data_IF_732848952064
#
_entry.id   IF_732848952064
#
_cell.length_a   1.000
_cell.length_b   1.000
_cell.length_c   1.000
_cell.angle_alpha   90.00
_cell.angle_beta   90.00
_cell.angle_gamma   90.00
#
_symmetry.space_group_name_H-M   'P 1'
#
loop_
_entity.id
_entity.type
_entity.pdbx_description
1 polymer ?
#
# COMPACT_ATOMS: atom_id res chain seq x y z
N UNK A 1 -47.29 -24.21 -5.46
CA UNK A 1 -47.61 -23.88 -6.11
C UNK A 1 -49.22 -23.15 -5.65
N UNK A 2 -50.21 -22.95 -6.84
CA UNK A 2 -50.74 -21.60 -5.92
C UNK A 2 -52.33 -21.51 -6.44
N UNK A 3 -53.09 -20.44 -6.61
CA UNK A 3 -54.13 -20.41 -7.83
C UNK A 3 -54.44 -18.91 -7.34
N UNK A 4 -54.46 -17.84 -8.08
CA UNK A 4 -54.79 -16.41 -8.69
C UNK A 4 -55.71 -17.05 -9.57
N UNK A 5 -56.90 -16.71 -10.10
CA UNK A 5 -57.67 -16.73 -11.40
C UNK A 5 -59.20 -15.41 -11.17
N UNK A 6 -58.58 -14.33 -12.00
CA UNK A 6 -59.91 -14.14 -13.11
C UNK A 6 -59.40 -12.55 -13.93
N UNK A 7 -59.33 -12.99 -15.27
CA UNK A 7 -59.15 -12.21 -16.00
C UNK A 7 -61.02 -11.62 -15.72
N UNK A 8 -61.79 -10.35 -17.24
CA UNK A 8 -60.89 -10.25 -18.46
C UNK A 8 -61.95 -8.85 -18.84
N UNK A 9 -61.80 -8.27 -19.69
CA UNK A 9 -62.16 -7.35 -21.17
C UNK A 9 -61.83 -5.80 -20.86
N UNK A 10 -60.92 -5.46 -21.71
CA UNK A 10 -61.25 -4.26 -22.97
C UNK A 10 -61.91 -3.65 -23.22
N UNK A 11 -62.39 -2.25 -24.14
CA UNK A 11 -61.35 -1.56 -25.13
C UNK A 11 -62.00 -0.15 -25.04
N UNK A 12 -61.14 0.66 -25.47
CA UNK A 12 -61.64 2.01 -26.30
C UNK A 12 -60.70 3.11 -26.16
N UNK A 13 -60.36 3.60 -26.93
CA UNK A 13 -59.60 5.54 -27.17
C UNK A 13 -60.53 6.21 -27.88
N UNK A 14 -60.30 7.53 -27.95
CA UNK A 14 -59.26 8.30 -28.54
C UNK A 14 -59.24 9.56 -28.27
N UNK A 15 -58.44 10.16 -29.30
CA UNK A 15 -57.24 11.65 -28.80
C UNK A 15 -57.71 12.97 -28.91
N UNK A 16 -56.96 14.10 -28.22
CA UNK A 16 -57.13 15.46 -28.49
C UNK A 16 -58.31 16.50 -28.84
N UNK A 17 -57.70 17.36 -28.64
CA UNK A 17 -57.31 18.88 -28.91
C UNK A 17 -56.72 19.89 -28.30
N UNK A 18 -56.22 20.78 -28.66
CA UNK A 18 -55.53 22.33 -28.58
C UNK A 18 -55.50 23.09 -27.35
N UNK A 19 -54.47 23.85 -27.54
CA UNK A 19 -53.98 25.55 -26.81
C UNK A 19 -54.59 26.48 -26.74
N UNK A 20 -54.28 28.02 -26.04
CA UNK A 20 -53.45 29.13 -26.97
C UNK A 20 -52.26 29.64 -26.90
N UNK A 21 -51.59 30.39 -27.59
CA UNK A 21 -50.07 31.38 -27.53
C UNK A 21 -50.20 32.19 -27.24
N UNK A 22 -49.69 33.43 -27.48
CA UNK A 22 -48.78 34.87 -28.01
C UNK A 22 -47.57 35.65 -27.28
N UNK A 23 -46.94 35.92 -27.98
CA UNK A 23 -45.35 36.37 -28.43
C UNK A 23 -44.58 38.04 -27.54
N UNK A 24 -43.37 37.79 -27.97
CA UNK A 24 -42.63 38.96 -28.23
C UNK A 24 -41.08 38.69 -28.06
N UNK A 25 -40.17 38.92 -29.35
CA UNK A 25 -39.14 38.85 -29.61
C UNK A 25 -38.41 40.61 -29.94
N UNK A 26 -36.85 40.31 -28.81
CA UNK A 26 -36.26 41.92 -29.32
C UNK A 26 -34.40 41.19 -29.32
N UNK A 27 -33.66 41.91 -30.08
CA UNK A 27 -32.43 41.94 -30.80
C UNK A 27 -31.56 42.23 -29.45
N UNK A 28 -30.06 42.31 -29.55
CA UNK A 28 -29.26 42.92 -29.63
C UNK A 28 -27.57 42.28 -29.26
N UNK A 29 -26.72 42.00 -30.10
CA UNK A 29 -25.20 42.52 -30.17
C UNK A 29 -24.30 41.81 -29.31
N UNK A 30 -23.01 40.87 -30.08
CA UNK A 30 -21.63 40.68 -29.30
C UNK A 30 -20.70 41.71 -29.24
N UNK A 31 -19.47 40.54 -28.90
CA UNK A 31 -18.28 41.02 -28.51
C UNK A 31 -18.23 41.92 -27.18
N UNK A 32 -17.07 42.28 -26.42
CA UNK A 32 -15.62 41.36 -27.30
C UNK A 32 -14.48 41.63 -25.38
N UNK A 33 -13.86 40.22 -25.35
CA UNK A 33 -12.33 40.00 -25.15
C UNK A 33 -12.12 40.74 -23.70
N UNK A 34 -11.62 39.63 -22.78
CA UNK A 34 -10.04 39.42 -22.31
C UNK A 34 -9.87 40.10 -20.70
N UNK A 35 -8.93 39.31 -19.92
CA UNK A 35 -7.49 38.99 -19.03
C UNK A 35 -8.09 37.84 -18.13
N UNK A 36 -7.31 36.91 -18.86
CA UNK A 36 -5.89 36.67 -18.50
C UNK A 36 -5.46 36.01 -16.89
N UNK A 37 -5.45 34.76 -16.73
CA UNK A 37 -4.80 34.33 -15.48
C UNK A 37 -4.22 32.74 -15.95
N UNK A 38 -3.17 32.78 -15.96
CA UNK A 38 -2.22 31.75 -16.06
C UNK A 38 -2.24 30.45 -15.98
N UNK A 39 -2.15 29.05 -16.96
CA UNK A 39 -2.63 27.90 -16.78
C UNK A 39 -0.94 27.45 -16.25
N UNK A 40 -1.66 26.25 -15.16
CA UNK A 40 -0.50 25.40 -14.90
C UNK A 40 0.15 24.38 -15.66
N UNK A 41 1.27 24.20 -15.50
CA UNK A 41 1.95 23.44 -16.52
C UNK A 41 1.07 21.99 -16.91
N UNK A 42 0.84 21.66 -18.37
CA UNK A 42 0.53 20.02 -18.47
C UNK A 42 1.29 19.55 -18.69
N UNK A 43 1.45 18.73 -17.32
CA UNK A 43 2.28 17.72 -17.87
C UNK A 43 1.77 15.72 -17.83
N UNK A 44 0.77 15.76 -18.35
CA UNK A 44 -0.41 14.73 -18.62
C UNK A 44 -0.20 13.98 -20.17
N UNK A 45 1.28 14.04 -20.82
CA UNK A 45 1.13 12.89 -21.81
C UNK A 45 2.24 12.15 -21.83
N UNK A 46 1.93 10.85 -20.82
CA UNK A 46 2.21 9.96 -20.91
C UNK A 46 1.78 8.38 -19.76
N UNK A 47 0.42 8.80 -19.76
CA UNK A 47 0.30 7.46 -18.42
C UNK A 47 -0.06 6.32 -19.34
N UNK A 48 0.75 5.24 -19.14
CA UNK A 48 0.31 3.74 -20.05
C UNK A 48 -1.01 3.62 -20.00
N UNK A 49 -2.15 3.48 -21.05
CA UNK A 49 -3.42 3.13 -20.84
C UNK A 49 -3.59 1.98 -21.00
N UNK A 50 -3.94 1.03 -19.46
CA UNK A 50 -4.04 -0.49 -19.60
C UNK A 50 -5.23 -0.51 -20.51
N UNK A 51 -5.58 -2.15 -21.03
CA UNK A 51 -7.01 -1.68 -21.76
C UNK A 51 -8.68 -1.34 -21.30
N UNK A 52 -9.17 -0.62 -22.36
CA UNK A 52 -10.51 0.05 -21.36
C UNK A 52 -11.37 -0.70 -20.86
N UNK A 53 -11.58 -0.79 -19.00
CA UNK A 53 -12.00 -0.96 -18.62
C UNK A 53 -13.23 0.54 -18.12
N UNK A 54 -14.13 -0.15 -17.92
CA UNK A 54 -15.41 0.59 -16.69
C UNK A 54 -14.85 0.69 -15.69
N UNK A 55 -14.66 1.85 -15.14
CA UNK A 55 -13.85 2.28 -13.28
C UNK A 55 -14.38 1.42 -12.15
N UNK A 56 -15.62 0.62 -12.58
CA UNK A 56 -16.38 -0.23 -11.31
C UNK A 56 -16.22 -1.64 -11.17
N UNK A 57 -15.78 -2.15 -12.13
CA UNK A 57 -15.87 -3.65 -12.20
C UNK A 57 -14.76 -4.26 -10.74
N UNK A 58 -15.34 -4.96 -10.05
CA UNK A 58 -14.16 -5.52 -8.74
C UNK A 58 -13.36 -6.67 -9.34
N UNK A 59 -13.69 -7.16 -10.50
CA UNK A 59 -12.76 -8.61 -11.22
C UNK A 59 -11.42 -8.41 -11.19
N UNK A 60 -10.58 -9.66 -11.33
CA UNK A 60 -9.58 -9.72 -11.71
C UNK A 60 -9.70 -10.45 -12.94
N UNK A 61 -9.24 -9.77 -14.21
CA UNK A 61 -8.63 -9.98 -15.34
C UNK A 61 -7.64 -11.23 -15.22
N UNK A 62 -8.04 -12.46 -16.07
CA UNK A 62 -7.19 -13.55 -16.39
C UNK A 62 -6.66 -13.37 -17.31
N UNK A 63 -5.65 -13.76 -17.95
CA UNK A 63 -5.16 -14.01 -19.30
C UNK A 63 -5.74 -15.23 -19.75
N UNK A 64 -6.10 -15.61 -20.88
CA UNK A 64 -6.52 -17.01 -21.67
C UNK A 64 -5.39 -18.19 -22.10
N UNK A 65 -3.81 -17.38 -21.68
CA UNK A 65 -3.04 -18.20 -21.54
C UNK A 65 -2.58 -18.91 -20.08
N UNK A 66 -3.03 -18.51 -19.06
CA UNK A 66 -3.27 -18.89 -17.70
C UNK A 66 -4.33 -20.35 -17.46
N UNK A 67 -4.91 -20.16 -18.62
CA UNK A 67 -6.18 -21.78 -18.62
C UNK A 67 -5.63 -22.68 -18.11
N UNK A 68 -6.02 -23.33 -17.44
CA UNK A 68 -5.56 -24.92 -16.66
C UNK A 68 -4.38 -24.80 -15.52
N UNK A 69 -4.36 -23.25 -14.90
CA UNK A 69 -3.07 -23.01 -14.10
C UNK A 69 -3.73 -23.29 -12.86
N UNK A 70 -3.24 -23.94 -11.61
CA UNK A 70 -4.08 -24.93 -10.44
C UNK A 70 -4.23 -23.38 -9.46
N UNK A 71 -3.34 -22.42 -9.63
CA UNK A 71 -3.33 -21.00 -8.98
C UNK A 71 -4.93 -20.52 -8.91
N UNK A 72 -5.75 -20.69 -10.10
CA UNK A 72 -7.22 -20.31 -10.28
C UNK A 72 -7.91 -20.92 -9.53
N UNK A 73 -7.89 -22.46 -9.05
CA UNK A 73 -9.00 -22.51 -8.55
C UNK A 73 -8.52 -22.53 -6.79
N UNK A 74 -8.01 -21.61 -6.40
CA UNK A 74 -7.53 -21.06 -4.79
C UNK A 74 -7.35 -19.84 -4.86
N UNK A 75 -8.14 -19.11 -6.04
CA UNK A 75 -8.22 -17.80 -6.12
C UNK A 75 -10.29 -17.66 -5.75
N UNK A 76 -10.33 -17.54 -4.50
CA UNK A 76 -11.25 -17.83 -3.56
C UNK A 76 -12.22 -16.70 -3.30
N UNK A 77 -11.64 -15.59 -2.95
CA UNK A 77 -12.05 -14.29 -1.91
C UNK A 77 -12.27 -13.49 -2.74
N UNK A 78 -11.98 -13.45 -4.43
CA UNK A 78 -11.98 -12.78 -5.32
C UNK A 78 -12.69 -12.96 -6.38
N UNK A 79 -13.64 -12.22 -6.85
CA UNK A 79 -14.18 -12.10 -8.53
C UNK A 79 -12.91 -12.48 -9.47
N UNK A 80 -12.85 -13.69 -10.59
CA UNK A 80 -12.43 -13.25 -11.66
C UNK A 80 -12.39 -13.64 -12.97
N UNK A 81 -11.98 -13.15 -14.28
CA UNK A 81 -12.96 -13.89 -15.70
C UNK A 81 -11.96 -13.64 -16.39
N UNK A 82 -12.41 -14.44 -17.36
CA UNK A 82 -11.30 -14.57 -18.63
C UNK A 82 -11.52 -13.03 -19.27
N UNK A 83 -10.20 -12.87 -19.41
CA UNK A 83 -10.28 -10.77 -20.30
C UNK A 83 -8.79 -11.53 -21.33
N UNK A 84 -8.74 -10.08 -22.37
CA UNK A 84 -8.04 -9.95 -22.92
C UNK A 84 -6.96 -8.84 -22.37
N UNK A 85 -5.49 -9.47 -21.81
CA UNK A 85 -4.61 -8.68 -20.50
C UNK A 85 -3.56 -9.12 -21.11
N UNK A 86 -2.70 -7.86 -21.02
CA UNK A 86 -1.08 -8.11 -21.18
C UNK A 86 -0.34 -8.89 -20.33
N UNK A 87 -1.15 -8.33 -18.72
CA UNK A 87 -0.32 -8.96 -17.88
C UNK A 87 -1.04 -10.59 -18.08
N UNK A 88 -0.41 -11.18 -16.97
CA UNK A 88 -1.18 -13.06 -16.91
C UNK A 88 -2.49 -12.56 -15.53
N UNK A 89 -2.25 -11.99 -14.56
CA UNK A 89 -3.15 -11.14 -13.71
C UNK A 89 -3.18 -9.78 -13.50
N UNK A 90 -4.14 -9.19 -14.53
CA UNK A 90 -4.86 -7.54 -14.31
C UNK A 90 -5.78 -7.51 -12.99
N UNK A 91 -5.04 -6.80 -11.90
CA UNK A 91 -5.03 -6.60 -10.23
C UNK A 91 -6.33 -5.35 -10.53
N UNK A 92 -5.18 -4.47 -11.25
CA UNK A 92 -5.85 -3.19 -11.57
C UNK A 92 -5.81 -2.99 -12.74
N UNK A 93 -6.19 -1.60 -12.91
CA UNK A 93 -6.01 -0.68 -14.09
C UNK A 93 -4.85 0.00 -14.49
N UNK A 94 -4.32 0.32 -12.92
CA UNK A 94 -2.53 0.03 -13.00
C UNK A 94 -1.83 -0.51 -12.58
N UNK A 95 -2.27 -1.91 -12.08
CA UNK A 95 -1.22 -3.03 -11.36
C UNK A 95 -2.06 -4.03 -12.31
N UNK A 96 -0.54 -4.60 -12.81
CA UNK A 96 -0.22 -5.77 -13.68
C UNK A 96 0.45 -7.04 -12.75
N UNK A 97 0.19 -8.01 -12.95
CA UNK A 97 1.05 -8.86 -12.51
C UNK A 97 1.42 -10.34 -13.70
N UNK A 98 2.31 -10.77 -13.61
CA UNK A 98 2.76 -12.23 -14.21
C UNK A 98 3.22 -13.11 -13.05
N UNK A 99 2.97 -14.69 -13.67
CA UNK A 99 3.56 -15.67 -13.00
C UNK A 99 4.43 -16.53 -13.54
N UNK A 100 5.59 -16.62 -13.12
CA UNK A 100 6.65 -17.45 -13.47
C UNK A 100 7.21 -18.77 -12.68
N UNK A 101 6.64 -20.17 -13.10
CA UNK A 101 7.23 -21.16 -12.26
C UNK A 101 9.23 -21.05 -12.41
N UNK A 102 9.82 -21.45 -11.81
CA UNK A 102 11.44 -21.57 -11.91
C UNK A 102 11.47 -22.81 -12.76
N UNK A 103 10.78 -23.97 -12.71
CA UNK A 103 11.12 -25.09 -13.39
C UNK A 103 10.59 -24.72 -14.97
N UNK A 104 9.38 -23.63 -15.08
CA UNK A 104 9.58 -22.98 -16.55
C UNK A 104 10.30 -22.36 -17.21
N UNK A 105 10.81 -21.30 -16.29
CA UNK A 105 11.99 -20.57 -16.50
C UNK A 105 13.46 -21.17 -16.75
N UNK A 106 13.37 -22.31 -16.84
CA UNK A 106 14.74 -23.01 -16.50
C UNK A 106 14.55 -23.71 -17.98
N UNK A 107 13.19 -24.52 -18.30
CA UNK A 107 12.97 -24.51 -20.03
C UNK A 107 13.16 -23.20 -21.03
N UNK A 108 12.52 -22.19 -20.86
CA UNK A 108 12.58 -21.05 -21.04
C UNK A 108 13.27 -19.96 -20.70
N UNK A 109 14.66 -19.78 -20.66
CA UNK A 109 15.16 -18.41 -20.26
C UNK A 109 14.62 -17.25 -20.60
N UNK A 110 14.50 -17.14 -22.05
CA UNK A 110 14.21 -15.98 -23.05
C UNK A 110 12.63 -15.36 -22.81
N UNK A 111 11.95 -16.53 -22.08
CA UNK A 111 10.80 -15.84 -21.94
C UNK A 111 10.45 -15.19 -20.94
N UNK A 112 11.08 -14.84 -19.77
CA UNK A 112 10.89 -14.05 -19.00
C UNK A 112 10.88 -12.26 -19.70
N UNK A 113 12.03 -11.91 -19.93
CA UNK A 113 12.99 -11.09 -20.89
C UNK A 113 11.96 -10.44 -21.80
N UNK A 114 11.20 -11.22 -22.73
CA UNK A 114 10.22 -10.95 -23.70
C UNK A 114 9.03 -10.11 -23.43
N UNK A 115 8.53 -11.36 -21.94
CA UNK A 115 7.25 -10.32 -20.96
C UNK A 115 7.59 -9.25 -20.60
N UNK A 116 8.49 -9.04 -19.77
CA UNK A 116 9.07 -7.86 -19.72
C UNK A 116 8.83 -6.84 -20.53
N UNK A 117 9.49 -6.82 -21.16
CA UNK A 117 9.20 -5.73 -22.35
C UNK A 117 8.49 -5.47 -22.22
N UNK A 118 7.03 -6.41 -23.01
CA UNK A 118 5.60 -5.79 -23.61
C UNK A 118 4.70 -5.00 -21.93
N UNK A 119 5.14 -5.55 -20.37
CA UNK A 119 4.61 -4.93 -19.47
C UNK A 119 5.36 -3.80 -18.91
N UNK A 120 6.54 -3.40 -19.13
CA UNK A 120 7.23 -2.11 -18.58
C UNK A 120 6.00 -0.45 -19.16
N UNK A 121 5.62 -0.62 -20.05
CA UNK A 121 4.70 -0.08 -20.80
C UNK A 121 3.69 -0.37 -20.64
N UNK A 122 3.17 -1.01 -19.77
CA UNK A 122 1.41 -1.18 -19.74
C UNK A 122 1.02 -0.96 -18.08
N UNK A 123 1.49 -1.01 -17.18
CA UNK A 123 1.10 -0.75 -15.64
C UNK A 123 2.87 -0.10 -15.09
N UNK A 124 1.76 1.11 -14.05
CA UNK A 124 2.34 1.45 -13.18
C UNK A 124 2.97 0.41 -12.68
N UNK A 125 2.34 -0.05 -11.39
CA UNK A 125 2.98 -1.04 -10.61
C UNK A 125 3.07 -2.52 -11.42
N UNK A 126 4.25 -2.69 -11.67
CA UNK A 126 4.73 -4.43 -11.87
C UNK A 126 4.87 -5.63 -11.04
N UNK A 127 4.08 -6.44 -10.68
CA UNK A 127 4.47 -7.31 -10.20
C UNK A 127 4.74 -8.74 -10.89
N UNK A 128 5.92 -9.11 -10.30
CA UNK A 128 5.99 -10.81 -10.82
C UNK A 128 6.35 -11.77 -9.93
N UNK A 129 5.19 -12.20 -9.52
CA UNK A 129 4.84 -13.91 -8.75
C UNK A 129 5.90 -15.08 -9.61
N UNK A 130 6.42 -14.78 -8.73
CA UNK A 130 7.05 -16.38 -8.95
C UNK A 130 7.45 -17.37 -8.07
N UNK A 131 6.91 -18.56 -8.55
CA UNK A 131 6.58 -20.01 -7.86
C UNK A 131 8.55 -20.56 -8.28
N UNK A 132 8.55 -20.88 -6.42
CA UNK A 132 9.68 -21.29 -6.29
C UNK A 132 9.55 -23.10 -6.10
N UNK A 133 9.44 -23.82 -7.08
CA UNK A 133 9.32 -25.30 -7.23
C UNK A 133 10.21 -26.54 -7.78
N UNK A 134 11.42 -25.65 -7.34
CA UNK A 134 12.64 -26.71 -7.73
C UNK A 134 13.52 -26.47 -6.39
N UNK A 135 13.89 -26.94 -6.27
CA UNK A 135 15.39 -27.02 -5.30
C UNK A 135 16.59 -26.53 -5.15
N UNK A 136 16.90 -26.38 -6.50
CA UNK A 136 18.29 -25.46 -7.04
C UNK A 136 17.52 -24.45 -7.48
N UNK A 137 17.05 -23.28 -6.65
CA UNK A 137 16.19 -22.21 -6.55
C UNK A 137 17.71 -20.76 -6.70
N UNK A 138 18.49 -20.85 -6.04
CA UNK A 138 19.24 -19.82 -5.80
C UNK A 138 20.24 -18.75 -6.27
N UNK A 139 20.73 -19.53 -7.43
CA UNK A 139 21.04 -18.81 -8.97
C UNK A 139 20.22 -18.38 -9.60
N UNK A 140 19.03 -19.18 -10.01
CA UNK A 140 18.04 -18.58 -10.66
C UNK A 140 17.63 -17.48 -10.33
N UNK A 141 16.91 -17.53 -8.78
CA UNK A 141 16.39 -16.14 -7.91
C UNK A 141 17.05 -15.15 -8.03
N UNK A 142 18.01 -15.60 -7.82
CA UNK A 142 19.13 -14.35 -7.91
C UNK A 142 19.89 -13.30 -9.42
N UNK A 143 19.76 -14.65 -10.71
CA UNK A 143 19.19 -14.05 -12.14
C UNK A 143 18.16 -13.39 -12.27
N UNK A 144 16.83 -13.62 -11.53
CA UNK A 144 15.70 -13.17 -11.70
C UNK A 144 15.58 -11.71 -11.24
N UNK A 145 16.14 -11.78 -10.18
CA UNK A 145 16.08 -10.49 -9.13
C UNK A 145 16.41 -9.32 -10.04
N UNK A 146 17.99 -9.86 -10.62
CA UNK A 146 18.82 -8.98 -11.15
C UNK A 146 17.93 -8.26 -12.33
N UNK A 147 17.22 -9.06 -12.99
CA UNK A 147 16.08 -8.71 -13.88
C UNK A 147 14.92 -8.00 -13.59
N UNK A 148 14.41 -8.25 -12.75
CA UNK A 148 12.99 -7.46 -12.24
C UNK A 148 13.81 -6.04 -11.45
N UNK A 149 14.88 -6.29 -10.55
CA UNK A 149 15.15 -4.99 -10.32
C UNK A 149 15.74 -3.79 -11.64
N UNK A 150 16.17 -4.06 -12.46
CA UNK A 150 16.65 -3.31 -13.86
C UNK A 150 15.52 -3.02 -14.82
N UNK A 151 14.41 -3.76 -14.71
CA UNK A 151 13.13 -3.63 -15.32
C UNK A 151 11.87 -2.84 -14.55
N UNK A 152 12.45 -2.54 -13.31
CA UNK A 152 11.04 -2.06 -12.26
C UNK A 152 10.33 -3.19 -11.74
N UNK A 153 10.33 -3.97 -11.66
CA UNK A 153 9.84 -5.04 -10.99
C UNK A 153 9.79 -5.44 -9.85
N UNK A 154 8.65 -5.15 -9.00
CA UNK A 154 8.25 -6.20 -7.89
C UNK A 154 8.05 -7.08 -7.85
N UNK A 155 9.03 -8.29 -7.39
CA UNK A 155 9.03 -9.45 -7.31
C UNK A 155 8.60 -10.15 -6.04
N UNK A 156 8.37 -11.14 -5.98
CA UNK A 156 7.26 -11.75 -4.81
C UNK A 156 7.55 -13.28 -5.14
N UNK A 157 8.01 -13.78 -4.13
CA UNK A 157 8.32 -15.35 -4.11
C UNK A 157 7.55 -16.23 -3.22
N UNK A 158 7.34 -17.00 -3.56
CA UNK A 158 6.20 -18.15 -2.72
C UNK A 158 6.53 -19.47 -3.30
N UNK A 159 6.08 -20.47 -2.19
CA UNK A 159 6.89 -21.82 -2.16
C UNK A 159 5.72 -22.71 -2.69
N UNK A 160 4.55 -22.25 -2.77
CA UNK A 160 3.37 -22.65 -3.12
C UNK A 160 2.07 -22.15 -4.01
N UNK A 161 1.61 -22.89 -4.87
CA UNK A 161 0.26 -22.42 -5.83
C UNK A 161 -0.72 -21.42 -4.80
N UNK A 162 -0.97 -21.77 -3.30
CA UNK A 162 -1.86 -21.42 -2.78
C UNK A 162 -1.23 -19.99 -2.18
N UNK A 163 0.22 -19.57 -1.91
CA UNK A 163 0.26 -18.34 -1.47
C UNK A 163 0.65 -17.71 -2.80
N UNK A 164 0.83 -17.97 -3.83
CA UNK A 164 0.34 -17.05 -4.81
C UNK A 164 -0.95 -16.49 -5.24
N UNK A 165 -2.05 -17.56 -5.23
CA UNK A 165 -3.50 -16.98 -4.84
C UNK A 165 -3.44 -15.89 -3.66
N UNK A 166 -3.20 -16.49 -2.77
CA UNK A 166 -3.09 -15.64 -1.68
C UNK A 166 -2.50 -14.24 -2.06
N UNK A 167 -1.57 -13.68 -2.75
CA UNK A 167 -0.45 -12.85 -2.70
C UNK A 167 -1.60 -12.11 -4.10
N UNK A 168 -2.56 -12.63 -5.05
CA UNK A 168 -3.73 -12.06 -5.99
C UNK A 168 -4.21 -11.61 -5.29
N UNK A 169 -5.29 -11.98 -4.23
CA UNK A 169 -6.49 -12.33 -3.43
C UNK A 169 -5.62 -10.63 -3.02
N UNK A 170 -4.95 -10.46 -2.44
CA UNK A 170 -4.13 -9.82 -1.36
C UNK A 170 -4.12 -8.18 -1.85
N UNK A 171 -3.58 -8.41 -3.56
CA UNK A 171 -3.26 -6.77 -4.22
C UNK A 171 -4.72 -6.48 -4.34
N UNK A 172 -5.46 -7.13 -4.66
CA UNK A 172 -6.89 -7.00 -4.91
C UNK A 172 -7.33 -6.27 -4.33
N UNK A 173 -7.90 -6.79 -2.73
CA UNK A 173 -8.50 -6.56 -1.69
C UNK A 173 -7.88 -5.29 -1.07
N UNK A 174 -6.68 -4.80 -1.17
CA UNK A 174 -5.96 -3.51 -0.85
C UNK A 174 -5.99 -2.27 -2.22
N UNK A 175 -6.45 -2.46 -3.12
CA UNK A 175 -6.79 -1.86 -3.80
C UNK A 175 -7.45 -0.12 -3.82
N UNK A 176 -8.53 -0.52 -2.60
CA UNK A 176 -9.13 0.82 -2.34
C UNK A 176 -8.54 0.85 -0.68
N UNK A 177 -7.27 0.02 -0.18
CA UNK A 177 -7.53 0.56 1.43
C UNK A 177 -6.64 1.61 1.59
N UNK A 178 -7.14 2.55 2.70
CA UNK A 178 -5.99 4.35 2.68
C UNK A 178 -4.68 3.61 3.58
N UNK A 179 -3.64 3.92 3.16
CA UNK A 179 -2.76 3.82 3.59
C UNK A 179 -1.94 3.75 5.46
N UNK A 180 -3.28 4.34 5.93
CA UNK A 180 -3.33 3.88 7.37
C UNK A 180 -2.48 2.93 8.48
N UNK A 181 -2.88 1.70 7.64
CA UNK A 181 -1.99 0.56 8.07
C UNK A 181 -0.75 0.35 8.44
N UNK A 182 -0.20 1.71 7.56
CA UNK A 182 1.59 1.19 7.19
C UNK A 182 1.94 2.84 8.30
N UNK A 183 0.82 3.54 8.30
CA UNK A 183 1.25 5.11 9.09
C UNK A 183 1.76 4.38 10.85
N UNK A 184 2.57 5.20 10.72
CA UNK A 184 2.74 4.68 12.45
C UNK A 184 1.58 5.08 13.15
N UNK A 185 0.87 4.78 14.04
CA UNK A 185 0.32 4.75 15.50
C UNK A 185 0.76 5.41 16.51
N UNK A 186 1.00 6.66 16.54
CA UNK A 186 1.64 7.85 17.43
C UNK A 186 0.29 7.47 18.40
N UNK A 187 0.39 6.58 19.94
CA UNK A 187 -0.58 6.63 20.82
C UNK A 187 -0.55 8.12 21.41
N UNK A 188 -1.28 8.81 20.95
CA UNK A 188 -1.27 10.34 21.98
C UNK A 188 -1.06 10.40 23.18
N UNK A 189 -1.18 9.22 24.13
CA UNK A 189 -1.58 9.28 25.54
C UNK A 189 -0.06 9.66 26.20
N UNK A 190 -0.19 9.95 27.46
CA UNK A 190 1.14 11.13 27.81
C UNK A 190 2.18 9.90 28.10
N UNK A 191 1.35 8.60 29.33
CA UNK A 191 2.63 7.73 29.68
C UNK A 191 3.02 6.76 27.92
N UNK A 192 2.50 6.68 27.02
CA UNK A 192 3.12 6.21 25.90
C UNK A 192 4.46 7.03 25.14
N UNK A 193 4.03 8.24 25.37
CA UNK A 193 4.58 9.21 25.22
C UNK A 193 6.05 9.14 25.82
N UNK A 194 5.66 9.67 26.85
CA UNK A 194 6.74 9.59 27.96
C UNK A 194 7.90 8.09 28.00
N UNK A 195 7.09 6.79 27.91
CA UNK A 195 7.86 6.10 28.09
C UNK A 195 8.61 5.59 26.47
N UNK A 196 8.07 6.31 25.64
CA UNK A 196 8.77 6.42 23.93
C UNK A 196 10.04 7.15 24.52
N UNK A 197 10.02 7.99 25.01
CA UNK A 197 10.87 9.59 24.96
C UNK A 197 12.59 8.45 25.91
N UNK A 198 11.58 8.48 27.02
CA UNK A 198 12.53 7.97 28.13
C UNK A 198 13.43 6.24 27.87
N UNK A 199 12.74 5.48 27.32
CA UNK A 199 13.43 4.67 26.12
C UNK A 199 14.37 4.49 24.99
N UNK A 200 14.26 5.37 25.18
CA UNK A 200 14.97 5.88 23.83
C UNK A 200 16.64 5.70 24.41
N UNK A 201 16.82 6.14 26.07
CA UNK A 201 17.80 5.93 26.67
C UNK A 201 18.33 4.31 26.60
N UNK A 202 19.53 4.06 26.76
CA UNK A 202 20.01 2.99 26.49
C UNK A 202 20.14 2.05 27.62
N UNK A 203 19.00 1.05 28.42
CA UNK A 203 19.15 0.30 29.26
C UNK A 203 17.77 0.89 29.81
N UNK A 204 16.82 1.85 29.98
CA UNK A 204 15.77 2.22 30.94
C UNK A 204 14.81 1.31 30.08
N UNK A 205 13.85 0.55 30.91
CA UNK A 205 12.80 -0.05 30.17
C UNK A 205 11.63 0.45 30.60
N UNK A 206 10.41 0.32 29.72
CA UNK A 206 9.04 0.36 30.80
C UNK A 206 8.97 0.69 31.81
N UNK A 207 9.34 -0.50 32.74
CA UNK A 207 9.00 -0.75 34.16
C UNK A 207 9.67 0.56 34.92
N UNK A 208 10.83 0.82 34.66
CA UNK A 208 11.86 1.92 34.94
C UNK A 208 11.01 3.36 34.90
N UNK A 209 10.59 3.55 33.42
CA UNK A 209 9.55 4.79 33.08
C UNK A 209 7.87 4.71 34.18
N UNK A 210 7.68 3.37 34.19
CA UNK A 210 6.54 3.68 35.06
C UNK A 210 6.49 4.14 36.30
N UNK A 211 7.80 3.38 36.89
CA UNK A 211 8.08 4.13 38.10
C UNK A 211 8.61 5.60 38.25
N UNK A 212 9.31 5.99 37.48
CA UNK A 212 9.74 7.32 37.02
C UNK A 212 8.40 7.93 37.51
N UNK A 213 7.39 7.82 36.39
CA UNK A 213 5.82 8.62 36.56
C UNK A 213 5.47 8.52 37.52
N UNK A 214 5.36 7.97 38.37
CA UNK A 214 4.51 6.97 39.53
C UNK A 214 5.25 8.29 40.90
N UNK A 215 6.62 8.43 40.70
CA UNK A 215 7.62 8.96 41.77
C UNK A 215 7.50 10.72 41.69
N UNK A 216 7.89 11.10 39.94
CA UNK A 216 7.93 12.22 39.51
C UNK A 216 6.52 13.15 39.31
N UNK A 217 6.29 13.86 39.54
CA UNK A 217 4.54 14.06 38.74
C UNK A 217 4.66 14.86 37.24
N UNK A 218 5.94 15.12 36.99
CA UNK A 218 6.36 15.68 35.81
C UNK A 218 7.35 15.32 34.57
N UNK A 219 7.52 14.97 33.48
CA UNK A 219 8.72 14.94 32.46
C UNK A 219 9.70 15.69 33.36
N UNK A 220 9.35 17.34 33.47
CA UNK A 220 10.61 18.17 33.85
C UNK A 220 11.27 17.84 35.35
N UNK A 221 10.40 17.00 36.05
CA UNK A 221 10.62 17.22 37.32
C UNK A 221 11.31 15.90 37.08
N UNK A 222 11.49 14.78 36.52
CA UNK A 222 12.07 13.85 36.58
C UNK A 222 13.89 14.50 35.26
N UNK A 223 13.85 15.08 34.48
CA UNK A 223 14.99 16.24 34.03
C UNK A 223 15.59 16.59 35.16
N UNK A 224 14.91 17.49 36.01
CA UNK A 224 15.82 18.27 37.33
C UNK A 224 16.20 17.60 38.60
N UNK A 225 15.65 16.24 38.43
CA UNK A 225 15.86 15.70 39.73
C UNK A 225 17.28 15.38 40.30
N UNK A 226 17.98 15.45 41.29
CA UNK A 226 19.10 15.30 41.89
C UNK A 226 19.46 13.34 41.63
N UNK A 227 20.57 13.41 41.38
CA UNK A 227 21.32 12.19 41.60
C UNK A 227 20.71 10.94 42.19
N UNK A 228 20.71 11.61 44.00
CA UNK A 228 20.22 11.18 45.01
C UNK A 228 18.37 10.56 44.91
N UNK A 229 17.71 11.54 44.80
CA UNK A 229 16.21 11.52 44.48
C UNK A 229 15.93 10.49 43.01
N UNK A 230 16.54 10.42 42.42
CA UNK A 230 16.48 9.23 41.37
C UNK A 230 17.11 8.01 41.84
N UNK A 231 18.15 7.59 43.06
CA UNK A 231 18.34 6.86 43.43
C UNK A 231 17.62 6.35 44.04
N UNK A 232 16.80 7.05 44.89
CA UNK A 232 15.54 6.15 45.85
C UNK A 232 14.58 5.34 44.87
N UNK A 233 14.18 6.21 43.68
CA UNK A 233 13.48 5.13 43.02
C UNK A 233 13.47 3.58 42.76
N UNK A 234 12.70 2.78 42.97
CA UNK A 234 12.70 1.36 43.12
C UNK A 234 12.96 0.69 42.25
N UNK A 235 14.23 0.03 41.53
CA UNK A 235 14.73 -0.61 40.76
C UNK A 235 15.37 -0.04 39.79
N UNK A 236 15.72 1.58 39.97
CA UNK A 236 16.25 2.49 39.29
C UNK A 236 17.75 2.07 39.74
N UNK A 237 18.55 1.38 39.35
CA UNK A 237 20.14 0.98 39.51
C UNK A 237 20.94 2.37 39.49
N UNK A 238 22.12 2.31 39.93
CA UNK A 238 23.22 3.79 39.78
C UNK A 238 23.62 3.54 38.28
N UNK A 239 23.57 2.76 37.47
CA UNK A 239 24.14 2.71 36.15
C UNK A 239 22.80 3.17 35.14
N UNK A 240 21.84 3.04 35.55
CA UNK A 240 20.34 3.49 34.97
C UNK A 240 20.41 5.21 35.13
N UNK A 241 20.47 5.71 36.34
CA UNK A 241 20.73 7.13 37.28
C UNK A 241 21.74 8.05 36.27
N UNK A 242 22.89 6.59 36.65
CA UNK A 242 23.78 7.79 35.43
C UNK A 242 23.62 8.19 34.17
N UNK A 243 23.33 7.13 33.68
CA UNK A 243 22.69 7.29 32.14
C UNK A 243 21.69 7.89 31.82
N UNK A 244 20.84 8.48 32.71
CA UNK A 244 19.58 9.33 32.65
C UNK A 244 19.99 10.61 32.89
N UNK A 245 21.44 10.89 33.96
CA UNK A 245 21.69 12.32 34.00
C UNK A 245 22.53 12.66 32.89
N UNK A 246 23.71 11.41 32.46
CA UNK A 246 24.16 11.84 31.04
C UNK A 246 23.12 12.42 29.97
N UNK A 247 22.40 11.59 30.00
CA UNK A 247 21.10 11.84 28.69
C UNK A 247 20.63 13.38 29.11
N UNK A 248 20.56 13.95 29.69
CA UNK A 248 19.69 14.75 30.47
C UNK A 248 20.92 16.57 29.90
N UNK A 249 22.16 15.76 30.56
CA UNK A 249 23.28 16.71 31.25
C UNK A 249 24.44 17.11 29.52
N UNK A 250 23.94 15.92 29.07
CA UNK A 250 25.57 16.10 28.08
C UNK A 250 25.13 17.36 26.62
N UNK A 251 26.40 18.17 26.96
CA UNK A 251 26.25 18.80 25.74
C UNK A 251 25.99 17.86 24.19
N UNK A 252 25.68 18.68 23.17
CA UNK A 252 25.60 17.76 21.86
C UNK A 252 26.39 17.83 21.24
N UNK A 253 27.37 18.57 21.19
CA UNK A 253 28.40 18.81 21.01
C UNK A 253 29.51 17.58 21.17
N UNK A 254 29.99 17.13 22.62
CA UNK A 254 30.66 16.57 23.05
C UNK A 254 30.62 15.22 23.40
N UNK A 255 30.84 14.42 22.34
CA UNK A 255 30.14 12.97 22.94
C UNK A 255 31.76 12.39 23.55
N UNK A 256 31.63 12.18 24.92
CA UNK A 256 33.22 11.68 26.19
C UNK A 256 33.08 10.04 24.98
N UNK A 257 34.79 10.21 24.46
CA UNK A 257 35.23 9.25 23.84
C UNK A 257 34.95 7.84 25.12
N UNK A 258 34.82 6.46 25.18
CA UNK A 258 34.59 6.12 25.70
C UNK A 258 36.29 5.54 25.75
N UNK A 259 36.83 5.71 26.72
CA UNK A 259 37.93 5.26 26.94
C UNK A 259 39.13 4.67 26.07
N UNK A 260 40.16 5.73 25.79
CA UNK A 260 41.31 5.21 25.50
C UNK A 260 42.19 4.99 27.14
N UNK A 261 42.31 3.55 27.51
CA UNK A 261 42.68 3.09 28.38
C UNK A 261 44.41 3.34 28.22
N UNK A 262 45.13 3.97 29.16
CA UNK A 262 46.35 3.86 29.35
C UNK A 262 47.46 2.84 28.91
N UNK A 263 48.50 3.05 28.08
CA UNK A 263 49.71 1.84 28.39
C UNK A 263 50.70 3.28 28.46
N UNK A 264 51.13 3.01 29.62
CA UNK A 264 52.63 3.57 30.04
C UNK A 264 53.26 2.93 30.46
#
# INVERSE_FOLDING_TARGET
MPFVNKNNQLTNAPSAPTQPSTTSASTSIGASKSSSSIPPANDIQNRPVAPNRPANSNNIIVNKCQRGNPVLTLIKSVPWEFGETISDYQLNQTTGSLFLSLKYHRLHPDYLDTRLKKLIKAYDLKILLCLCDSNDHEVVLKDITKTCMVNEFTLIVAWSNAEIARYIQLFKSFEKRSPDLIKEKIDNDYMSQLTSVLTTIRGLNKTDVMTLATNFRSFRQIVEASPSELSLCPGLGEKKVKRLLEAFNSDFRNFPKSNESANN
#
